data_IF_013706633296
#
_entry.id   IF_013706633296
#
_cell.length_a   1.000
_cell.length_b   1.000
_cell.length_c   1.000
_cell.angle_alpha   90.00
_cell.angle_beta   90.00
_cell.angle_gamma   90.00
#
_symmetry.space_group_name_H-M   'P 1'
#
loop_
_entity.id
_entity.type
_entity.pdbx_description
1 polymer ?
#
# COMPACT_ATOMS: atom_id res chain seq x y z
N UNK A 1 2.90 -14.18 18.85
CA UNK A 1 2.27 -14.09 17.53
C UNK A 1 1.65 -11.79 17.25
N UNK A 2 2.06 -11.93 15.98
CA UNK A 2 1.12 -10.64 15.14
C UNK A 2 0.00 -11.11 15.64
N UNK A 3 -1.13 -9.64 15.20
CA UNK A 3 -2.38 -9.60 15.00
C UNK A 3 -2.48 -9.67 13.21
N UNK A 4 -3.88 -10.42 13.33
CA UNK A 4 -4.34 -10.77 11.86
C UNK A 4 -4.26 -9.17 11.23
N UNK A 5 -4.40 -7.91 11.51
CA UNK A 5 -4.01 -6.56 10.90
C UNK A 5 -2.75 -6.82 10.13
N UNK A 6 -1.52 -6.90 11.36
CA UNK A 6 -0.63 -6.92 11.25
C UNK A 6 0.04 -8.09 10.25
N UNK A 7 -0.18 -9.24 10.05
CA UNK A 7 -0.06 -10.24 9.33
C UNK A 7 -0.42 -9.79 7.90
N UNK A 8 -1.76 -9.10 7.85
CA UNK A 8 -2.16 -8.84 6.28
C UNK A 8 -1.27 -7.73 5.80
N UNK A 9 -1.12 -6.65 6.43
CA UNK A 9 -0.26 -5.65 6.17
C UNK A 9 1.42 -6.23 5.95
N UNK A 10 1.91 -7.05 6.41
CA UNK A 10 3.23 -7.39 6.24
C UNK A 10 2.98 -8.08 4.97
N UNK A 11 2.31 -8.92 4.49
CA UNK A 11 2.05 -9.67 3.62
C UNK A 11 2.15 -8.81 2.64
N UNK A 12 1.17 -7.46 2.32
CA UNK A 12 1.66 -6.56 1.26
C UNK A 12 2.89 -6.19 1.45
N UNK A 13 3.20 -5.40 1.92
CA UNK A 13 4.35 -4.82 2.57
C UNK A 13 5.65 -5.75 1.49
N UNK A 14 5.70 -7.22 1.97
CA UNK A 14 6.01 -8.20 1.18
C UNK A 14 5.96 -8.70 -0.14
N UNK A 15 4.85 -8.44 -0.36
CA UNK A 15 4.56 -8.14 -2.27
C UNK A 15 4.81 -7.05 -2.87
N UNK A 16 5.00 -6.02 -2.17
CA UNK A 16 5.62 -5.26 -3.16
C UNK A 16 7.62 -5.27 -2.90
N UNK A 17 8.09 -6.19 -2.35
CA UNK A 17 9.31 -5.97 -2.17
C UNK A 17 10.18 -5.97 -3.35
N UNK A 18 9.71 -7.23 -4.41
CA UNK A 18 10.14 -7.59 -5.57
C UNK A 18 10.19 -6.38 -6.75
N UNK A 19 9.53 -5.41 -6.69
CA UNK A 19 9.10 -4.57 -6.91
C UNK A 19 10.59 -3.73 -7.33
N UNK A 20 10.50 -3.12 -9.11
CA UNK A 20 12.46 -2.55 -8.92
C UNK A 20 12.46 -1.26 -8.14
N UNK A 21 11.69 -0.95 -7.82
CA UNK A 21 11.53 0.45 -6.64
C UNK A 21 11.66 -0.27 -5.41
N UNK A 22 12.27 0.84 -4.76
CA UNK A 22 12.45 0.71 -2.93
C UNK A 22 11.25 0.76 -2.39
N UNK A 23 11.05 0.08 -1.39
CA UNK A 23 9.76 -0.02 -0.91
C UNK A 23 10.12 -0.12 0.65
N UNK A 24 9.85 0.70 1.27
CA UNK A 24 9.63 0.87 2.42
C UNK A 24 8.38 1.02 3.21
N UNK A 25 8.80 1.01 4.72
CA UNK A 25 7.27 0.34 5.71
C UNK A 25 7.35 1.63 6.60
N UNK A 26 6.25 2.72 6.94
CA UNK A 26 6.27 3.40 7.84
C UNK A 26 7.26 4.48 7.82
N UNK A 27 8.14 4.71 6.63
CA UNK A 27 9.50 5.54 6.69
C UNK A 27 9.53 7.29 6.72
N UNK A 28 10.40 8.17 6.82
CA UNK A 28 10.30 9.30 6.07
C UNK A 28 10.62 9.66 4.62
N UNK A 29 9.71 10.68 4.03
CA UNK A 29 10.46 10.39 2.99
C UNK A 29 12.03 10.71 2.67
N UNK A 30 12.92 9.67 2.23
CA UNK A 30 14.30 10.10 1.90
C UNK A 30 14.52 11.37 0.76
N UNK A 31 16.02 11.73 1.48
CA UNK A 31 16.55 13.01 0.50
C UNK A 31 16.80 12.89 -0.50
N UNK A 32 16.89 11.37 -1.05
CA UNK A 32 17.06 11.35 -2.79
C UNK A 32 16.11 10.20 -2.73
N UNK A 33 15.61 10.36 -4.05
CA UNK A 33 14.55 9.31 -4.46
C UNK A 33 15.86 8.47 -5.66
N UNK A 34 15.27 7.05 -5.15
CA UNK A 34 16.11 5.81 -6.04
C UNK A 34 15.49 6.40 -7.63
N UNK A 35 16.75 5.97 -8.69
CA UNK A 35 15.99 6.26 -10.20
C UNK A 35 15.25 5.10 -10.85
N UNK A 36 14.62 4.33 -9.80
CA UNK A 36 13.88 3.07 -9.92
C UNK A 36 12.04 3.43 -9.81
N UNK A 37 12.49 4.59 -8.29
CA UNK A 37 10.81 5.11 -7.85
C UNK A 37 11.30 4.26 -6.27
N UNK A 38 10.39 5.14 -5.46
CA UNK A 38 10.13 4.71 -4.38
C UNK A 38 8.75 4.46 -3.86
N UNK A 39 8.54 3.55 -3.01
CA UNK A 39 7.07 3.15 -2.24
C UNK A 39 7.46 3.15 -0.62
N UNK A 40 6.45 3.69 -0.26
CA UNK A 40 6.36 3.77 0.91
C UNK A 40 4.85 3.68 1.74
N UNK A 41 4.53 2.07 2.27
CA UNK A 41 3.39 1.40 2.54
C UNK A 41 2.88 2.26 3.84
N UNK A 42 2.22 2.79 4.40
CA UNK A 42 1.32 3.69 5.19
C UNK A 42 0.30 2.55 5.88
N UNK A 43 0.32 2.26 6.77
CA UNK A 43 -0.72 1.15 7.92
C UNK A 43 -2.13 2.08 7.50
N UNK A 44 -2.55 2.86 7.57
CA UNK A 44 -3.41 3.37 7.14
C UNK A 44 -4.49 3.00 8.53
N UNK A 45 -5.53 3.63 8.14
CA UNK A 45 -6.80 2.87 9.24
C UNK A 45 -7.74 1.76 8.61
N UNK A 46 -8.01 0.58 9.96
CA UNK A 46 -8.94 -0.23 9.48
C UNK A 46 -10.48 0.07 9.39
N UNK A 47 -10.62 1.57 10.04
CA UNK A 47 -12.43 1.50 9.83
C UNK A 47 -13.11 0.63 10.67
N UNK A 48 -14.51 1.04 10.30
CA UNK A 48 -15.21 0.67 11.31
C UNK A 48 -15.77 -1.31 10.60
N UNK A 49 -15.62 -2.28 11.35
CA UNK A 49 -15.93 -3.23 10.91
C UNK A 49 -17.55 -3.63 10.96
N UNK A 50 -17.92 -4.36 9.74
CA UNK A 50 -19.47 -5.11 10.00
C UNK A 50 -19.17 -6.00 10.93
N UNK A 51 -20.00 -6.95 11.85
CA UNK A 51 -20.03 -7.53 12.89
C UNK A 51 -21.11 -8.72 12.46
N UNK A 52 -20.41 -9.71 12.25
CA UNK A 52 -21.37 -11.02 12.24
C UNK A 52 -21.54 -11.96 13.75
N UNK A 53 -22.66 -12.73 13.74
CA UNK A 53 -22.43 -12.97 15.25
C UNK A 53 -22.72 -15.00 15.55
N UNK A 54 -22.47 -15.64 14.47
CA UNK A 54 -22.70 -16.84 14.48
C UNK A 54 -21.91 -17.81 13.51
N UNK A 55 -20.46 -17.23 13.55
CA UNK A 55 -19.74 -17.08 14.70
C UNK A 55 -19.39 -15.10 14.56
N UNK A 56 -19.06 -15.21 15.98
CA UNK A 56 -18.46 -13.59 16.02
C UNK A 56 -17.51 -13.41 15.15
N UNK A 57 -17.47 -12.56 14.22
CA UNK A 57 -16.44 -12.12 13.35
C UNK A 57 -16.53 -10.67 13.24
N UNK A 58 -15.46 -10.00 13.08
CA UNK A 58 -15.31 -8.56 12.51
C UNK A 58 -14.77 -8.28 11.29
N UNK A 59 -15.51 -7.99 10.27
CA UNK A 59 -15.34 -7.70 8.83
C UNK A 59 -14.73 -6.51 8.80
N UNK A 60 -13.45 -6.35 8.28
CA UNK A 60 -12.75 -4.77 7.42
C UNK A 60 -12.54 -4.72 6.54
N UNK A 61 -12.42 -3.78 5.86
CA UNK A 61 -12.38 -3.08 5.01
C UNK A 61 -11.49 -1.84 5.36
N UNK A 62 -9.95 -2.33 5.02
CA UNK A 62 -8.86 -1.87 5.84
C UNK A 62 -8.35 -0.82 4.54
N UNK A 63 -8.09 0.28 5.19
CA UNK A 63 -7.47 1.27 4.04
C UNK A 63 -6.16 1.83 4.32
N UNK A 64 -5.01 1.17 3.35
CA UNK A 64 -3.58 0.95 3.43
C UNK A 64 -3.56 2.18 2.71
N UNK A 65 -2.24 2.85 2.49
CA UNK A 65 -2.12 3.88 1.59
C UNK A 65 -0.80 3.54 1.29
N UNK A 66 -0.44 3.62 0.05
CA UNK A 66 0.75 3.58 -0.87
C UNK A 66 1.87 4.61 -1.32
N UNK A 67 2.72 5.60 -0.72
CA UNK A 67 2.72 6.68 -1.26
C UNK A 67 3.57 6.23 -2.50
N UNK A 68 3.61 6.48 -3.75
CA UNK A 68 4.94 6.35 -4.82
C UNK A 68 5.00 7.64 -4.93
N UNK A 69 6.59 7.45 -5.59
CA UNK A 69 7.49 8.70 -5.90
C UNK A 69 8.27 8.48 -6.39
N UNK A 70 8.70 9.28 -7.95
CA UNK A 70 9.36 8.94 -9.15
C UNK A 70 9.64 10.71 -9.14
N UNK A 71 11.17 10.34 -9.85
CA UNK A 71 12.51 11.96 -10.13
C UNK A 71 12.76 11.89 -11.77
N UNK A 72 12.69 12.87 -12.04
CA UNK A 72 13.56 13.15 -12.89
C UNK A 72 12.63 13.59 -14.60
N UNK A 73 13.50 13.91 -15.34
CA UNK A 73 12.64 14.13 -16.94
C UNK A 73 11.69 13.64 -16.84
N UNK A 74 11.65 12.09 -17.14
CA UNK A 74 11.19 10.98 -17.56
C UNK A 74 9.64 10.89 -16.52
N UNK A 75 9.51 11.53 -15.10
CA UNK A 75 8.99 10.93 -14.00
C UNK A 75 7.19 10.51 -14.72
N UNK A 76 7.12 11.24 -15.47
CA UNK A 76 5.34 10.99 -16.18
C UNK A 76 5.43 9.34 -16.29
N UNK A 77 6.16 8.88 -17.38
CA UNK A 77 6.84 7.43 -17.78
C UNK A 77 6.69 6.80 -16.74
N UNK A 78 7.66 7.38 -16.06
CA UNK A 78 8.40 6.46 -14.97
C UNK A 78 7.40 6.40 -13.65
N UNK A 79 6.54 7.06 -13.43
CA UNK A 79 4.85 6.96 -12.77
C UNK A 79 4.31 5.83 -12.83
N UNK A 80 4.01 6.20 -14.41
CA UNK A 80 2.60 5.06 -14.77
C UNK A 80 3.68 3.80 -15.17
N UNK A 81 5.01 3.61 -15.33
CA UNK A 81 5.39 2.32 -14.86
C UNK A 81 5.38 1.79 -13.36
N UNK A 82 5.48 2.85 -12.86
CA UNK A 82 5.97 2.27 -10.92
C UNK A 82 3.99 1.58 -10.92
N UNK A 83 3.37 2.15 -11.06
CA UNK A 83 1.74 2.36 -10.89
C UNK A 83 1.36 0.65 -11.62
N UNK A 84 1.62 0.74 -12.51
CA UNK A 84 1.48 -0.12 -13.54
C UNK A 84 2.08 -1.97 -12.12
N UNK A 85 3.26 -1.60 -12.67
CA UNK A 85 4.02 -2.37 -11.20
C UNK A 85 3.16 -2.87 -10.21
N UNK A 86 2.68 -1.76 -9.59
CA UNK A 86 1.95 -2.65 -8.45
C UNK A 86 0.56 -2.78 -8.11
N UNK A 87 0.12 -2.36 -9.45
CA UNK A 87 -0.92 -3.37 -9.53
C UNK A 87 -1.27 -4.36 -10.38
N UNK A 88 0.33 -4.57 -11.17
CA UNK A 88 0.23 -6.42 -11.23
C UNK A 88 0.56 -7.36 -10.06
N UNK A 89 1.18 -7.03 -9.31
CA UNK A 89 1.84 -7.09 -8.21
C UNK A 89 1.13 -7.39 -7.13
N UNK A 90 -0.59 -7.31 -7.21
CA UNK A 90 -1.62 -6.58 -6.22
C UNK A 90 -2.60 -7.83 -7.17
N UNK A 91 -2.67 -8.32 -8.28
CA UNK A 91 -3.66 -8.83 -9.47
C UNK A 91 -2.78 -10.08 -9.19
N UNK A 92 -1.79 -10.14 -8.90
CA UNK A 92 -1.24 -12.13 -9.02
C UNK A 92 -1.93 -13.02 -7.75
N UNK A 93 -1.89 -12.18 -6.72
CA UNK A 93 -2.41 -13.01 -5.90
C UNK A 93 -3.56 -12.04 -5.15
N UNK A 94 -4.81 -11.96 -5.10
CA UNK A 94 -5.86 -11.14 -4.43
C UNK A 94 -5.73 -11.12 -3.03
N UNK A 95 -5.46 -12.83 -2.06
CA UNK A 95 -5.31 -12.92 -1.09
C UNK A 95 -4.25 -12.84 -0.35
N UNK A 96 -2.90 -12.30 -0.81
CA UNK A 96 -2.16 -12.36 0.08
C UNK A 96 -1.33 -13.63 0.49
N UNK A 97 -1.44 -14.51 -0.50
CA UNK A 97 -1.41 -16.36 0.21
C UNK A 97 -2.20 -16.75 1.19
N UNK A 98 -3.58 -16.26 1.11
CA UNK A 98 -4.72 -16.93 1.79
C UNK A 98 -5.03 -15.68 2.96
N UNK A 99 -3.82 -14.74 3.27
CA UNK A 99 -3.93 -14.38 4.16
C UNK A 99 -5.33 -12.92 4.26
N UNK A 100 -5.80 -12.33 3.36
CA UNK A 100 -6.92 -11.88 3.63
C UNK A 100 -7.95 -12.24 2.43
N UNK A 101 -9.05 -11.88 2.73
CA UNK A 101 -10.10 -12.50 1.57
C UNK A 101 -10.09 -11.60 0.24
N UNK A 102 -9.55 -10.34 0.12
CA UNK A 102 -8.97 -9.49 -1.30
C UNK A 102 -8.17 -8.50 -0.84
N UNK A 103 -7.62 -7.93 -1.81
CA UNK A 103 -7.17 -6.75 -2.04
C UNK A 103 -7.17 -6.02 -3.05
N UNK A 104 -7.32 -4.66 -3.20
CA UNK A 104 -7.41 -4.07 -4.26
C UNK A 104 -7.39 -2.32 -4.18
N UNK A 105 -6.81 -2.14 -4.78
CA UNK A 105 -5.79 -1.09 -5.38
C UNK A 105 -7.31 0.21 -5.89
N UNK A 106 -7.00 1.70 -5.46
CA UNK A 106 -8.03 2.33 -5.75
C UNK A 106 -7.14 3.36 -6.73
N UNK A 107 -6.95 4.32 -7.76
CA UNK A 107 -6.90 5.00 -8.50
C UNK A 107 -5.78 6.04 -7.83
N UNK A 108 -4.75 6.13 -8.14
CA UNK A 108 -3.86 7.23 -7.53
C UNK A 108 -4.26 8.67 -7.51
N UNK A 109 -4.05 9.16 -6.17
CA UNK A 109 -4.57 10.57 -5.81
C UNK A 109 -3.00 11.50 -5.95
N UNK A 110 -2.79 12.50 -6.90
CA UNK A 110 -2.10 13.19 -6.94
C UNK A 110 -1.47 14.22 -5.74
N UNK A 111 -0.24 14.15 -5.33
CA UNK A 111 -0.01 15.08 -3.95
C UNK A 111 1.37 15.97 -4.68
N UNK A 112 1.11 17.19 -4.08
CA UNK A 112 2.62 17.65 -3.73
C UNK A 112 3.31 18.03 -2.33
N UNK A 113 4.80 17.49 -2.70
CA UNK A 113 5.17 17.77 -1.24
C UNK A 113 5.67 19.04 -1.13
N UNK A 114 6.05 18.97 0.45
CA UNK A 114 6.70 19.98 0.37
C UNK A 114 8.20 20.48 0.89
N UNK A 115 8.63 19.63 -0.43
CA UNK A 115 10.03 19.83 -0.11
C UNK A 115 11.21 20.45 -1.10
N UNK A 116 12.14 20.66 -1.08
CA UNK A 116 13.17 21.31 -1.91
C UNK A 116 13.26 20.79 -3.08
N UNK A 117 12.95 21.15 -4.45
CA UNK A 117 13.40 20.67 -5.89
C UNK A 117 11.94 19.69 -5.97
N UNK A 118 10.61 19.72 -5.40
CA UNK A 118 9.87 19.00 -5.02
C UNK A 118 8.86 19.30 -7.19
N UNK A 119 9.59 20.66 -7.77
CA UNK A 119 9.01 20.32 -9.15
C UNK A 119 9.58 19.22 -9.68
N UNK A 120 10.62 18.39 -9.54
CA UNK A 120 11.27 17.18 -10.15
C UNK A 120 11.00 16.05 -9.84
N UNK A 121 9.84 16.28 -8.78
CA UNK A 121 9.06 14.90 -7.99
C UNK A 121 7.67 14.74 -8.39
N UNK A 122 7.01 13.38 -9.00
CA UNK A 122 5.65 13.36 -9.13
C UNK A 122 5.76 12.41 -7.94
N UNK A 123 4.97 12.13 -7.36
CA UNK A 123 4.13 11.86 -6.30
C UNK A 123 2.30 11.38 -6.16
N UNK A 124 2.15 10.88 -5.69
CA UNK A 124 0.69 9.90 -5.42
C UNK A 124 0.46 9.39 -4.31
N UNK A 125 -0.84 9.09 -3.93
CA UNK A 125 -1.18 8.21 -2.65
C UNK A 125 -2.11 7.32 -3.35
N UNK A 126 -1.57 6.22 -3.26
CA UNK A 126 -2.50 5.40 -3.57
C UNK A 126 -3.10 4.07 -3.01
N UNK A 127 -4.48 4.64 -2.39
CA UNK A 127 -5.12 3.85 -1.40
C UNK A 127 -5.36 2.27 -1.73
N UNK A 128 -4.87 1.54 -0.56
CA UNK A 128 -4.88 -0.31 -1.16
C UNK A 128 -6.24 -0.58 0.69
N UNK A 129 -7.30 -0.89 -0.68
CA UNK A 129 -8.40 -1.55 0.53
C UNK A 129 -8.35 -3.45 0.55
N UNK A 130 -7.75 -4.01 1.76
CA UNK A 130 -7.39 -4.99 2.65
C UNK A 130 -9.38 -5.60 2.99
N UNK A 131 -9.48 -6.79 2.41
CA UNK A 131 -10.63 -7.72 3.21
C UNK A 131 -9.82 -8.06 3.98
N UNK A 132 -10.31 -7.97 5.33
CA UNK A 132 -9.98 -9.45 6.23
C UNK A 132 -11.06 -9.64 7.30
N UNK A 133 -11.27 -10.72 7.75
CA UNK A 133 -12.11 -10.65 9.32
C UNK A 133 -11.21 -10.89 10.62
N UNK A 134 -11.11 -11.01 11.93
CA UNK A 134 -10.67 -11.33 12.72
C UNK A 134 -11.97 -11.96 14.08
N UNK A 135 -11.33 -12.68 15.40
CA UNK A 135 -12.39 -12.73 16.09
C UNK A 135 -12.55 -11.94 16.86
N UNK A 136 -11.61 -11.00 16.86
CA UNK A 136 -11.77 -9.94 18.07
C UNK A 136 -10.76 -8.84 16.96
N UNK A 137 -11.55 -7.59 17.46
CA UNK A 137 -10.56 -6.19 17.12
C UNK A 137 -9.01 -6.06 16.78
N UNK A 138 -8.60 -6.25 18.43
CA UNK A 138 -7.04 -6.24 18.79
C UNK A 138 -6.63 -7.58 18.60
N UNK A 139 -7.36 -8.70 17.84
CA UNK A 139 -6.30 -10.18 17.49
C UNK A 139 -5.57 -10.55 16.32
#
# INVERSE_FOLDING_TARGET
MPTTRETVLAALHARLQPLAALSLRDEVLPERIPTTGLIILRDGQPGEPEVTLSPLRYHYQHRAEIEAVVQGADRDAAFDTLTASIGAALAADRTLGGLCDWVEAEAPRPVDLPVEGAASLKAAVIPVVLHYSTADPLG
#
